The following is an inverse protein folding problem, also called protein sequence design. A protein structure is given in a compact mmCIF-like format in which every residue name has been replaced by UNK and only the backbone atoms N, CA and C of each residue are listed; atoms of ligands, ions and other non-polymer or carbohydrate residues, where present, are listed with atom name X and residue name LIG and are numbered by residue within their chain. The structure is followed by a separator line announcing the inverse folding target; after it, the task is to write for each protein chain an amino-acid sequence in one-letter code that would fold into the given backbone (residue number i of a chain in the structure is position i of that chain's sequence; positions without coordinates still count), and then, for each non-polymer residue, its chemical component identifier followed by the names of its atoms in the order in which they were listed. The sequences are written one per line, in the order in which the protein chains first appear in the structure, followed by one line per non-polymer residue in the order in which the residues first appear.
data_IF_430196688118
#
_entry.id   IF_430196688118
#
_cell.length_a   1.000
_cell.length_b   1.000
_cell.length_c   1.000
_cell.angle_alpha   90.00
_cell.angle_beta   90.00
_cell.angle_gamma   90.00
#
_symmetry.space_group_name_H-M   'P 1'
#
loop_
_entity.id
_entity.type
_entity.pdbx_description
1 polymer ?
#
# COMPACT_ATOMS: atom_id res chain seq x y z
N UNK A 1 20.41 -13.27 18.09
CA UNK A 1 19.67 -14.59 17.85
C UNK A 1 19.35 -14.05 19.68
N UNK A 2 18.12 -14.72 20.11
CA UNK A 2 18.07 -14.57 21.51
C UNK A 2 18.33 -15.49 22.30
N UNK A 3 18.74 -15.37 23.78
CA UNK A 3 18.80 -16.80 24.11
C UNK A 3 17.86 -17.71 24.90
N UNK A 4 16.62 -17.45 24.53
CA UNK A 4 15.85 -18.22 25.16
C UNK A 4 15.53 -18.92 23.60
N UNK A 5 15.95 -18.81 22.30
CA UNK A 5 16.26 -20.04 21.15
C UNK A 5 17.31 -20.67 20.88
N UNK A 6 18.38 -20.18 21.57
CA UNK A 6 19.27 -21.42 22.17
C UNK A 6 19.23 -21.99 22.97
N UNK A 7 19.13 -21.50 24.07
CA UNK A 7 18.03 -22.62 25.42
C UNK A 7 17.44 -23.59 24.45
N UNK A 8 15.97 -23.59 23.56
CA UNK A 8 15.32 -24.06 23.14
C UNK A 8 16.06 -25.31 22.53
N UNK A 9 16.83 -24.50 21.51
CA UNK A 9 17.88 -25.72 20.48
C UNK A 9 18.65 -26.31 21.63
N UNK A 10 19.62 -25.93 22.92
CA UNK A 10 20.16 -27.02 23.43
C UNK A 10 19.25 -27.88 24.42
N UNK A 11 17.94 -27.70 24.72
CA UNK A 11 16.84 -28.68 25.15
C UNK A 11 16.12 -29.41 24.38
N UNK A 12 16.38 -28.94 23.45
CA UNK A 12 15.77 -30.18 22.00
C UNK A 12 17.13 -31.12 21.55
N UNK A 13 18.17 -31.19 21.85
CA UNK A 13 19.81 -32.01 22.07
C UNK A 13 20.21 -31.40 20.79
N UNK A 14 19.90 -30.29 20.02
CA UNK A 14 20.27 -29.48 18.36
C UNK A 14 21.77 -28.97 18.79
N UNK A 15 22.73 -28.94 19.65
CA UNK A 15 23.36 -28.66 20.07
C UNK A 15 23.96 -28.92 21.28
N UNK A 16 25.13 -29.10 21.67
CA UNK A 16 25.72 -29.52 22.97
C UNK A 16 25.82 -27.50 23.78
N UNK A 17 26.60 -28.18 25.12
CA UNK A 17 26.24 -26.77 25.87
C UNK A 17 27.82 -26.24 25.67
N UNK A 18 28.37 -26.86 24.96
CA UNK A 18 29.90 -26.11 24.54
C UNK A 18 29.65 -25.08 23.63
N UNK A 19 28.84 -25.46 22.34
CA UNK A 19 28.62 -24.70 21.29
C UNK A 19 27.60 -23.19 22.23
N UNK A 20 26.18 -23.92 22.94
CA UNK A 20 25.50 -23.10 23.17
C UNK A 20 26.32 -21.97 23.80
N UNK A 21 27.57 -22.29 24.63
CA UNK A 21 27.90 -20.99 25.13
C UNK A 21 29.16 -20.22 24.36
N UNK A 22 29.58 -20.78 23.55
CA UNK A 22 30.22 -20.31 22.37
C UNK A 22 29.40 -19.54 21.02
N UNK A 23 28.04 -19.60 21.63
CA UNK A 23 26.98 -18.73 20.51
C UNK A 23 26.08 -17.53 20.92
N UNK A 24 26.60 -17.92 22.65
CA UNK A 24 26.20 -16.74 23.91
C UNK A 24 27.20 -15.68 24.02
N UNK A 25 28.38 -16.16 23.93
CA UNK A 25 29.54 -15.54 23.70
C UNK A 25 29.74 -14.40 22.48
N UNK A 26 29.61 -15.04 21.57
CA UNK A 26 29.64 -14.40 20.21
C UNK A 26 28.50 -13.28 20.35
N UNK A 27 27.21 -13.61 20.90
CA UNK A 27 25.92 -12.49 20.47
C UNK A 27 26.44 -11.84 21.49
N UNK A 28 27.42 -12.07 22.80
CA UNK A 28 27.54 -10.79 23.47
C UNK A 28 29.02 -10.19 23.43
N UNK A 29 29.51 -10.39 22.09
CA UNK A 29 30.73 -9.83 21.80
C UNK A 29 29.98 -8.68 20.17
N UNK A 30 29.00 -9.51 19.70
CA UNK A 30 28.82 -8.88 18.49
C UNK A 30 27.04 -8.00 19.15
N UNK A 31 26.86 -8.00 20.24
CA UNK A 31 25.59 -7.25 20.65
C UNK A 31 26.04 -5.95 19.98
N UNK A 32 25.52 -5.03 19.10
CA UNK A 32 25.27 -3.86 18.71
C UNK A 32 24.92 -3.26 20.04
N UNK A 33 25.02 -1.94 20.33
CA UNK A 33 24.81 -1.47 21.59
C UNK A 33 23.20 -0.23 21.54
N UNK A 34 22.66 -1.32 21.67
CA UNK A 34 21.13 -0.47 20.88
C UNK A 34 20.92 0.76 21.82
N UNK A 35 21.25 1.03 23.05
CA UNK A 35 21.12 1.67 24.06
C UNK A 35 21.36 3.41 23.56
N UNK A 36 22.77 2.82 23.80
CA UNK A 36 23.42 3.73 22.93
C UNK A 36 23.41 4.56 21.13
N UNK A 37 23.10 3.76 20.45
CA UNK A 37 22.28 4.19 19.31
C UNK A 37 21.18 4.96 19.52
N UNK A 38 20.16 4.02 20.43
CA UNK A 38 19.12 5.20 20.82
C UNK A 38 19.50 6.43 21.48
N UNK A 39 20.64 6.58 22.41
CA UNK A 39 20.61 8.01 23.15
C UNK A 39 21.20 8.67 21.85
N UNK A 40 21.91 8.41 21.37
CA UNK A 40 22.40 9.02 19.84
C UNK A 40 21.50 10.00 19.29
N UNK A 41 20.44 8.37 18.58
CA UNK A 41 19.24 8.81 17.85
C UNK A 41 18.22 9.69 18.76
N UNK A 42 17.82 10.10 20.02
CA UNK A 42 17.14 10.44 21.04
C UNK A 42 17.83 11.90 20.63
N UNK A 43 19.41 12.13 21.05
CA UNK A 43 19.74 13.33 20.69
C UNK A 43 19.98 14.05 19.85
N UNK A 44 20.47 13.16 18.72
CA UNK A 44 20.09 14.20 17.11
C UNK A 44 18.50 14.20 16.61
N UNK A 45 17.87 13.96 17.20
CA UNK A 45 16.34 13.68 17.10
C UNK A 45 15.80 15.34 17.99
N UNK A 46 16.51 15.61 19.08
CA UNK A 46 16.26 16.75 20.20
C UNK A 46 16.98 17.91 19.42
N UNK A 47 18.05 17.85 18.62
CA UNK A 47 18.85 18.72 17.93
C UNK A 47 17.67 19.35 16.65
N UNK A 48 17.61 17.96 15.94
CA UNK A 48 17.07 18.35 14.88
C UNK A 48 15.40 19.17 15.49
N UNK A 49 14.44 18.58 16.23
CA UNK A 49 13.44 19.35 16.89
C UNK A 49 13.81 20.76 17.36
N UNK A 50 14.16 21.00 17.95
CA UNK A 50 15.28 22.05 18.60
C UNK A 50 15.68 23.49 17.15
N UNK A 51 16.02 22.62 15.98
CA UNK A 51 15.98 23.63 15.17
C UNK A 51 14.90 24.32 14.58
N UNK A 52 14.04 23.18 14.28
CA UNK A 52 12.45 23.43 13.73
C UNK A 52 11.71 24.22 14.39
N UNK A 53 12.28 24.10 15.74
CA UNK A 53 11.21 24.73 17.33
C UNK A 53 11.73 25.96 16.84
N UNK A 54 13.32 26.43 16.98
CA UNK A 54 13.62 27.76 16.72
C UNK A 54 13.49 28.82 15.34
N UNK A 55 13.40 28.03 14.32
CA UNK A 55 13.00 28.59 13.17
C UNK A 55 11.69 28.57 13.21
N UNK A 56 10.45 27.89 13.50
CA UNK A 56 9.23 27.83 13.72
C UNK A 56 8.76 28.96 14.29
N UNK A 57 9.19 29.46 15.81
CA UNK A 57 9.48 30.68 16.63
C UNK A 57 9.95 32.13 15.81
N UNK A 58 10.63 31.91 15.05
CA UNK A 58 11.33 33.37 14.24
C UNK A 58 10.18 32.91 12.53
N UNK A 59 9.27 32.36 12.33
CA UNK A 59 8.91 32.27 10.75
C UNK A 59 8.26 33.38 10.33
N UNK A 60 7.34 34.29 10.74
CA UNK A 60 7.17 35.12 10.64
C UNK A 60 7.97 36.27 10.28
N UNK A 61 8.69 36.09 11.24
CA UNK A 61 10.02 37.31 10.97
C UNK A 61 11.17 37.42 9.70
N UNK A 62 11.09 36.32 9.39
CA UNK A 62 11.72 35.44 8.43
C UNK A 62 11.34 35.65 6.60
N UNK A 63 12.33 36.68 5.89
CA UNK A 63 11.28 37.28 4.58
C UNK A 63 11.12 35.99 3.33
N UNK A 64 9.67 36.24 3.39
CA UNK A 64 8.97 34.69 2.19
C UNK A 64 10.16 34.38 1.07
N UNK A 65 11.15 35.67 0.53
CA UNK A 65 11.88 35.12 -0.07
C UNK A 65 13.22 34.70 0.18
N UNK A 66 13.62 35.01 1.44
CA UNK A 66 14.86 34.51 2.11
C UNK A 66 14.63 32.82 2.14
N UNK A 67 13.00 32.47 2.60
CA UNK A 67 12.71 30.99 2.88
C UNK A 67 13.10 30.31 1.54
N UNK A 68 12.29 31.01 0.58
CA UNK A 68 12.06 30.38 -0.71
C UNK A 68 13.29 29.86 -1.53
N UNK A 69 14.59 31.14 -1.42
CA UNK A 69 15.98 31.38 -1.52
C UNK A 69 16.66 29.56 -1.05
N UNK A 70 16.44 29.67 0.40
CA UNK A 70 17.62 28.78 1.63
C UNK A 70 16.66 27.27 0.66
N UNK A 71 15.45 27.15 0.95
CA UNK A 71 14.54 25.85 0.40
C UNK A 71 15.18 25.21 -1.32
N UNK A 72 14.88 26.70 -2.05
CA UNK A 72 15.67 26.20 -3.57
C UNK A 72 17.09 26.11 -3.49
N UNK A 73 18.21 26.55 -2.34
CA UNK A 73 19.61 26.28 -2.32
C UNK A 73 19.66 25.18 -1.74
N UNK A 74 19.25 24.24 -0.88
CA UNK A 74 18.84 22.77 -0.67
C UNK A 74 18.89 22.11 -1.38
N UNK A 75 17.45 22.87 -2.44
CA UNK A 75 17.43 21.14 -3.53
C UNK A 75 18.11 21.57 -4.25
N UNK A 76 19.03 22.21 -4.67
CA UNK A 76 20.08 21.98 -5.96
C UNK A 76 21.74 21.56 -5.40
N UNK A 77 21.83 21.70 -3.90
CA UNK A 77 23.21 21.33 -2.95
C UNK A 77 22.62 19.68 -2.80
N UNK A 78 21.23 19.31 -2.72
CA UNK A 78 21.23 17.72 -2.68
C UNK A 78 21.07 17.20 -3.95
N UNK A 79 20.49 17.83 -4.77
CA UNK A 79 20.35 17.25 -6.80
C UNK A 79 21.87 17.37 -6.55
N UNK A 80 22.65 18.50 -6.92
CA UNK A 80 24.08 18.44 -7.18
C UNK A 80 24.75 17.14 -6.41
N UNK A 81 24.86 16.84 -5.13
CA UNK A 81 25.24 15.78 -4.57
C UNK A 81 25.00 15.04 -4.78
N UNK A 82 23.44 14.51 -5.07
CA UNK A 82 23.09 13.23 -6.00
C UNK A 82 23.72 12.78 -7.18
N UNK A 83 23.83 13.61 -8.15
CA UNK A 83 24.18 13.83 -9.23
C UNK A 83 25.98 13.49 -9.41
N UNK A 84 26.53 14.19 -8.38
CA UNK A 84 28.24 14.01 -8.34
C UNK A 84 28.20 13.09 -7.44
N UNK A 85 27.77 12.63 -6.45
CA UNK A 85 28.36 11.20 -5.44
C UNK A 85 27.65 10.47 -5.50
N UNK A 86 26.19 10.48 -6.24
CA UNK A 86 25.46 9.12 -6.32
C UNK A 86 26.38 7.73 -6.11
N UNK A 87 27.19 7.44 -7.19
CA UNK A 87 27.67 6.86 -7.44
C UNK A 87 28.18 5.66 -5.92
N UNK A 88 29.53 6.91 -5.81
CA UNK A 88 30.35 6.54 -4.30
C UNK A 88 29.29 6.41 -3.06
N UNK A 89 28.18 7.10 -2.85
CA UNK A 89 27.15 7.08 -1.74
C UNK A 89 26.61 5.59 -1.98
N UNK A 90 26.78 5.22 -3.17
CA UNK A 90 25.45 4.06 -3.39
C UNK A 90 26.56 2.89 -2.86
N UNK A 91 28.11 2.82 -3.41
CA UNK A 91 28.84 1.85 -2.48
C UNK A 91 29.45 1.69 -1.08
N UNK A 92 29.46 2.96 -0.84
CA UNK A 92 29.33 2.91 0.93
C UNK A 92 27.78 2.50 1.31
N UNK A 93 26.95 2.73 0.99
CA UNK A 93 25.56 1.95 1.27
C UNK A 93 24.32 2.41 0.38
N UNK A 94 24.17 1.44 -0.58
CA UNK A 94 22.56 2.01 -0.93
C UNK A 94 21.68 3.07 -0.60
N UNK A 95 21.36 2.64 0.53
CA UNK A 95 20.49 2.90 1.20
C UNK A 95 20.72 4.95 1.69
N UNK A 96 21.97 5.35 1.59
CA UNK A 96 22.10 6.75 1.63
C UNK A 96 21.59 6.99 0.46
N UNK A 97 21.71 6.69 -0.79
CA UNK A 97 21.40 7.14 -1.95
C UNK A 97 19.86 7.28 -1.84
N UNK A 98 19.30 6.07 -1.39
CA UNK A 98 17.68 6.58 -1.61
C UNK A 98 17.51 7.15 -1.09
N UNK A 99 17.91 7.24 0.72
CA UNK A 99 17.54 8.65 1.36
C UNK A 99 17.72 9.93 1.20
N UNK A 100 18.79 9.68 0.26
CA UNK A 100 18.98 11.34 -0.40
C UNK A 100 17.74 11.74 -1.47
N UNK A 101 17.38 10.12 -2.14
CA UNK A 101 16.53 10.82 -3.21
C UNK A 101 14.84 11.26 -2.48
N UNK A 102 14.74 10.46 -1.39
CA UNK A 102 13.57 10.45 -0.97
C UNK A 102 13.28 11.95 -0.17
N UNK A 103 14.81 12.41 0.37
CA UNK A 103 14.84 13.90 0.82
C UNK A 103 14.39 14.64 -0.55
N UNK A 104 15.17 14.51 -1.18
CA UNK A 104 14.78 15.91 -2.56
C UNK A 104 13.58 15.51 -3.17
N UNK A 105 13.01 14.52 -2.84
CA UNK A 105 11.48 14.49 -3.52
C UNK A 105 10.66 15.06 -2.26
N UNK A 106 10.94 14.72 -0.88
CA UNK A 106 10.16 15.44 0.12
C UNK A 106 10.16 16.58 0.01
N UNK A 107 11.35 17.52 -0.18
CA UNK A 107 11.87 18.72 -0.16
C UNK A 107 10.90 19.14 -1.10
N UNK A 108 11.25 19.02 -2.64
CA UNK A 108 10.25 19.21 -3.93
C UNK A 108 8.83 19.79 -3.22
N UNK A 109 8.36 18.26 -2.40
CA UNK A 109 6.75 18.63 -2.36
C UNK A 109 6.72 19.55 -1.24
N UNK A 110 7.65 19.83 -0.39
CA UNK A 110 7.36 20.90 0.48
C UNK A 110 7.95 22.15 0.11
N UNK A 111 8.05 22.29 -0.51
CA UNK A 111 8.73 23.62 -1.82
C UNK A 111 7.64 23.80 -2.48
N UNK A 112 6.50 23.03 -2.76
CA UNK A 112 5.14 23.90 -3.01
C UNK A 112 4.34 24.19 -2.67
N UNK A 113 4.57 23.85 -1.51
CA UNK A 113 3.48 24.25 -0.19
C UNK A 113 4.30 25.45 0.23
N UNK A 114 5.73 25.82 0.28
CA UNK A 114 5.76 26.95 0.88
C UNK A 114 5.79 28.04 -0.02
N UNK A 115 6.25 28.16 -1.33
CA UNK A 115 5.22 28.63 -2.59
C UNK A 115 4.05 29.22 -2.37
N UNK A 116 3.09 28.45 -1.91
CA UNK A 116 1.51 28.89 -1.83
C UNK A 116 1.87 29.87 -0.71
N UNK A 117 2.42 29.35 0.05
CA UNK A 117 2.05 30.49 1.71
C UNK A 117 2.76 31.53 1.38
N UNK A 118 4.24 31.87 0.25
CA UNK A 118 4.91 32.92 0.11
C UNK A 118 3.81 33.77 -0.98
N UNK A 119 3.56 33.26 -1.67
CA UNK A 119 3.10 34.23 -2.75
C UNK A 119 1.34 34.15 -2.60
N UNK A 120 0.75 33.94 -1.30
CA UNK A 120 -0.46 33.46 -0.86
C UNK A 120 -1.46 32.67 -2.08
N UNK A 121 -1.07 31.81 -2.80
CA UNK A 121 -2.02 31.21 -3.99
C UNK A 121 -3.12 30.14 -3.52
N UNK A 122 -4.20 29.96 -3.99
CA UNK A 122 -5.16 29.36 -3.76
C UNK A 122 -5.71 28.36 -4.43
N UNK A 123 -4.38 27.66 -4.88
CA UNK A 123 -4.76 26.40 -5.84
C UNK A 123 -5.35 24.80 -5.32
N UNK A 124 -6.25 24.28 -6.26
CA UNK A 124 -6.64 23.11 -5.93
C UNK A 124 -4.78 21.97 -5.41
N UNK A 125 -4.82 21.24 -4.54
CA UNK A 125 -3.44 20.14 -4.28
C UNK A 125 -3.20 19.89 -5.51
N UNK A 126 -4.18 19.05 -6.26
CA UNK A 126 -4.06 18.70 -7.24
C UNK A 126 -2.63 19.01 -8.46
N UNK A 127 -3.05 20.31 -8.33
CA UNK A 127 -1.65 20.79 -9.20
C UNK A 127 -0.58 21.23 -9.16
N UNK A 128 -0.40 21.91 -7.57
CA UNK A 128 1.27 21.28 -6.88
C UNK A 128 1.58 20.01 -7.29
N UNK A 129 0.96 19.10 -7.06
CA UNK A 129 1.05 17.44 -6.84
C UNK A 129 1.49 17.38 -8.24
N UNK A 130 0.65 17.57 -9.57
CA UNK A 130 1.18 16.83 -10.75
C UNK A 130 2.12 17.56 -11.11
N UNK A 131 2.29 18.59 -10.84
CA UNK A 131 3.79 19.69 -10.78
C UNK A 131 5.09 18.61 -10.44
N UNK A 132 4.79 18.41 -9.50
CA UNK A 132 5.90 17.25 -8.23
C UNK A 132 5.99 16.11 -9.23
N UNK A 133 5.00 15.36 -9.58
CA UNK A 133 5.50 14.00 -9.77
C UNK A 133 5.78 14.43 -11.54
N UNK A 134 5.27 15.34 -12.33
CA UNK A 134 6.33 15.78 -13.26
C UNK A 134 7.64 15.77 -13.29
N UNK A 135 8.39 16.74 -12.07
CA UNK A 135 9.49 16.52 -12.03
C UNK A 135 10.17 16.41 -11.33
N UNK A 136 9.56 15.38 -9.88
CA UNK A 136 10.33 14.29 -9.31
C UNK A 136 9.85 13.24 -9.69
N UNK A 137 8.96 12.49 -10.41
CA UNK A 137 8.29 11.28 -10.36
C UNK A 137 9.27 10.61 -11.98
N UNK A 138 9.76 11.16 -12.79
CA UNK A 138 10.88 10.61 -13.40
C UNK A 138 12.49 10.06 -12.75
N UNK A 139 12.96 11.18 -11.70
CA UNK A 139 13.50 10.76 -10.77
C UNK A 139 13.31 10.00 -10.04
N UNK A 140 12.52 9.44 -9.42
CA UNK A 140 11.77 8.54 -8.72
C UNK A 140 11.61 7.23 -9.66
N UNK A 141 11.35 7.14 -10.75
CA UNK A 141 11.53 6.26 -11.53
C UNK A 141 13.13 5.76 -11.85
N UNK A 142 13.86 6.66 -12.36
CA UNK A 142 14.80 6.14 -12.54
C UNK A 142 16.50 6.02 -11.79
N UNK A 143 15.78 6.70 -10.71
CA UNK A 143 16.86 6.65 -9.47
C UNK A 143 16.74 5.51 -8.18
N UNK A 144 15.39 5.04 -8.02
CA UNK A 144 14.82 4.61 -6.92
C UNK A 144 15.27 3.19 -7.07
N UNK A 145 15.62 2.60 -5.74
CA UNK A 145 16.35 0.99 -5.81
C UNK A 145 15.37 0.29 -4.93
N UNK A 146 14.47 0.90 -3.69
CA UNK A 146 13.76 0.11 -3.03
C UNK A 146 12.26 0.73 -2.50
N UNK A 147 11.69 0.38 -1.77
CA UNK A 147 10.17 0.85 -1.19
C UNK A 147 10.04 1.95 -1.03
N UNK A 148 11.30 2.66 -0.37
CA UNK A 148 10.36 4.53 -0.14
C UNK A 148 10.03 5.24 -1.46
N UNK A 149 10.99 4.77 -2.32
CA UNK A 149 11.06 5.85 -3.34
C UNK A 149 9.47 5.30 -4.15
N UNK A 150 9.73 3.70 -4.56
CA UNK A 150 8.34 3.24 -4.79
C UNK A 150 6.79 3.86 -4.16
N UNK A 151 7.14 3.70 -2.49
CA UNK A 151 5.94 4.31 -2.11
C UNK A 151 5.43 5.95 -2.43
N UNK A 152 6.64 6.51 -2.46
CA UNK A 152 6.12 8.28 -2.51
C UNK A 152 5.83 8.59 -3.61
N UNK A 153 6.37 7.71 -5.13
CA UNK A 153 5.94 7.90 -6.21
C UNK A 153 4.21 7.13 -6.46
N UNK A 154 4.04 6.38 -5.95
CA UNK A 154 2.65 5.87 -6.12
C UNK A 154 1.70 6.65 -5.50
N UNK A 155 1.83 6.48 -4.06
CA UNK A 155 1.41 7.52 -3.00
C UNK A 155 1.37 8.73 -3.52
N UNK A 156 1.47 9.39 -4.24
CA UNK A 156 1.77 11.01 -4.31
C UNK A 156 1.47 10.93 -6.01
N UNK A 157 0.99 9.79 -6.64
CA UNK A 157 0.19 9.57 -8.03
C UNK A 157 -1.16 9.05 -7.81
N UNK A 158 -2.02 8.43 -6.59
CA UNK A 158 -2.99 8.16 -5.99
C UNK A 158 -3.56 9.13 -5.84
N UNK A 159 -2.28 9.94 -4.50
CA UNK A 159 -3.22 10.90 -3.63
C UNK A 159 -3.78 12.13 -4.83
N UNK A 160 -2.46 12.38 -5.82
CA UNK A 160 -2.96 13.71 -6.69
C UNK A 160 -4.14 13.20 -7.57
N UNK A 161 -4.60 11.80 -8.15
CA UNK A 161 -5.45 11.12 -8.91
C UNK A 161 -6.73 11.60 -7.92
N UNK A 162 -6.95 11.13 -6.66
CA UNK A 162 -7.64 11.61 -6.14
C UNK A 162 -8.49 12.86 -5.11
N UNK A 163 -7.44 13.98 -5.48
CA UNK A 163 -7.51 15.14 -5.23
C UNK A 163 -7.88 15.79 -6.35
N UNK A 164 -7.53 15.39 -7.76
CA UNK A 164 -8.45 16.16 -8.74
C UNK A 164 -9.76 15.60 -8.98
N UNK A 165 -9.66 13.96 -8.89
CA UNK A 165 -11.31 13.62 -8.39
C UNK A 165 -12.19 14.31 -7.51
N UNK A 166 -11.60 14.85 -6.31
CA UNK A 166 -12.22 15.67 -5.43
C UNK A 166 -12.24 16.97 -5.71
N UNK A 167 -11.40 17.98 -5.91
CA UNK A 167 -11.59 19.28 -6.73
C UNK A 167 -12.68 19.16 -7.86
N UNK A 168 -12.71 18.21 -8.61
CA UNK A 168 -13.71 18.38 -9.68
C UNK A 168 -15.00 18.32 -9.19
N UNK A 169 -14.89 16.94 -8.08
CA UNK A 169 -16.44 16.95 -7.88
C UNK A 169 -16.97 17.96 -7.08
N UNK A 170 -16.39 19.37 -6.78
CA UNK A 170 -17.24 20.48 -6.00
C UNK A 170 -18.39 21.06 -7.80
N UNK A 171 -18.18 20.61 -8.78
CA UNK A 171 -18.76 20.09 -9.55
C UNK A 171 -20.52 19.30 -9.63
N UNK A 172 -20.08 18.68 -8.27
CA UNK A 172 -21.61 17.90 -8.42
C UNK A 172 -22.97 18.62 -8.54
N UNK A 173 -23.01 19.48 -8.45
CA UNK A 173 -24.08 20.21 -8.69
C UNK A 173 -24.13 21.35 -9.92
N UNK A 174 -23.38 21.19 -10.72
CA UNK A 174 -23.60 21.88 -12.31
C UNK A 174 -23.66 20.36 -13.01
N UNK A 175 -24.75 20.74 -14.02
CA UNK A 175 -25.17 19.76 -14.86
C UNK A 175 -24.32 19.98 -15.95
N UNK A 176 -23.91 21.11 -16.14
CA UNK A 176 -22.56 21.45 -17.41
C UNK A 176 -21.45 20.22 -17.31
N UNK A 177 -20.73 20.14 -16.36
CA UNK A 177 -19.45 19.48 -16.20
C UNK A 177 -19.45 17.74 -15.86
N UNK A 178 -20.64 17.13 -16.55
CA UNK A 178 -20.75 15.55 -16.58
C UNK A 178 -19.51 15.17 -17.50
N UNK A 179 -18.93 15.96 -18.38
CA UNK A 179 -17.95 15.30 -19.14
C UNK A 179 -16.32 14.82 -18.52
N UNK A 180 -16.61 15.66 -17.37
CA UNK A 180 -15.39 15.95 -15.90
C UNK A 180 -15.25 14.66 -15.43
N UNK A 181 -16.64 13.93 -15.17
CA UNK A 181 -16.86 12.36 -14.52
C UNK A 181 -15.94 11.68 -15.17
N UNK A 182 -16.28 11.34 -16.74
CA UNK A 182 -15.27 10.61 -16.84
C UNK A 182 -13.84 10.61 -16.93
N UNK A 183 -13.28 11.93 -16.96
CA UNK A 183 -12.16 12.00 -16.88
C UNK A 183 -11.95 11.78 -15.80
N UNK A 184 -12.18 12.41 -14.12
CA UNK A 184 -11.44 11.64 -13.18
C UNK A 184 -11.95 9.97 -12.55
N UNK A 185 -12.58 9.32 -13.47
CA UNK A 185 -12.64 7.82 -13.33
C UNK A 185 -11.54 7.48 -14.11
N UNK A 186 -10.95 8.21 -15.19
CA UNK A 186 -9.88 7.97 -15.74
C UNK A 186 -8.65 8.17 -15.40
N UNK A 187 -8.44 9.25 -14.77
CA UNK A 187 -7.17 9.57 -14.02
C UNK A 187 -7.44 8.76 -12.67
N UNK A 188 -8.39 8.11 -11.62
CA UNK A 188 -7.96 7.27 -10.50
C UNK A 188 -7.78 5.73 -10.97
N UNK A 189 -8.21 5.65 -12.46
CA UNK A 189 -7.88 4.25 -12.44
C UNK A 189 -5.82 4.55 -12.92
N UNK A 190 -5.84 5.16 -13.51
CA UNK A 190 -4.25 5.53 -13.71
C UNK A 190 -3.12 4.65 -12.82
N UNK A 191 -3.16 5.31 -11.74
CA UNK A 191 -2.37 4.70 -10.98
C UNK A 191 -1.98 3.09 -10.72
N UNK A 192 -3.37 2.35 -11.31
CA UNK A 192 -3.35 0.87 -11.87
C UNK A 192 -2.34 0.76 -12.49
N UNK A 193 -2.19 1.40 -13.68
CA UNK A 193 -1.18 0.92 -14.54
C UNK A 193 0.30 0.38 -14.27
N UNK A 194 0.23 1.33 -12.63
CA UNK A 194 1.62 0.69 -12.49
C UNK A 194 2.03 -0.78 -12.13
N UNK A 195 0.86 -1.69 -11.95
CA UNK A 195 0.88 -2.72 -12.13
C UNK A 195 1.50 -3.71 -13.22
N UNK A 196 1.07 -3.38 -14.27
CA UNK A 196 1.74 -4.35 -15.36
C UNK A 196 2.78 -3.47 -15.78
N UNK A 197 3.22 -2.26 -16.01
CA UNK A 197 4.18 -1.97 -15.98
C UNK A 197 5.46 -2.09 -15.24
N UNK A 198 5.02 -2.44 -13.49
CA UNK A 198 6.18 -2.97 -12.69
C UNK A 198 7.10 -4.45 -12.85
N UNK A 199 5.78 -5.45 -12.85
CA UNK A 199 5.74 -6.28 -13.51
C UNK A 199 6.62 -6.83 -14.79
N UNK A 200 6.42 -5.81 -15.95
CA UNK A 200 7.52 -6.05 -17.27
C UNK A 200 9.24 -5.49 -16.64
N UNK A 201 8.87 -4.63 -16.05
CA UNK A 201 10.61 -4.35 -15.48
C UNK A 201 11.24 -5.07 -14.64
N UNK A 202 10.65 -5.58 -13.32
CA UNK A 202 11.05 -6.64 -12.51
C UNK A 202 12.22 -7.63 -13.17
N UNK A 203 11.71 -8.37 -14.20
CA UNK A 203 12.60 -8.91 -14.88
C UNK A 203 13.90 -7.97 -15.30
N UNK A 204 13.82 -7.12 -15.83
CA UNK A 204 14.48 -6.36 -17.18
C UNK A 204 15.61 -5.47 -16.11
N UNK A 205 15.22 -5.32 -14.64
CA UNK A 205 15.87 -4.18 -13.70
C UNK A 205 16.83 -5.30 -12.62
N UNK A 206 17.74 -4.73 -12.36
CA UNK A 206 18.36 -4.82 -11.01
C UNK A 206 18.08 -4.50 -10.05
N UNK A 207 16.56 -3.86 -9.93
CA UNK A 207 15.86 -3.04 -8.93
C UNK A 207 14.43 -3.73 -8.81
N UNK A 208 14.88 -4.81 -8.11
CA UNK A 208 13.76 -5.99 -8.01
C UNK A 208 12.31 -5.20 -6.87
N UNK A 209 13.12 -4.70 -5.95
CA UNK A 209 12.76 -4.07 -4.64
C UNK A 209 11.87 -3.17 -4.94
N UNK A 210 12.37 -2.35 -5.57
CA UNK A 210 11.33 -0.80 -5.99
C UNK A 210 10.05 -1.63 -7.54
N UNK A 211 10.15 -2.28 -7.85
CA UNK A 211 9.68 -2.47 -9.11
C UNK A 211 8.50 -3.70 -8.07
N UNK A 212 8.66 -4.71 -7.10
CA UNK A 212 7.73 -5.48 -6.70
C UNK A 212 6.95 -4.51 -5.66
N UNK A 213 7.43 -3.65 -5.01
CA UNK A 213 6.46 -2.27 -4.42
C UNK A 213 5.79 -2.03 -5.42
N UNK A 214 6.78 -1.18 -5.68
CA UNK A 214 5.29 -0.22 -7.10
C UNK A 214 4.22 -1.35 -7.58
N UNK A 215 4.07 -2.43 -7.56
CA UNK A 215 3.34 -3.73 -8.44
C UNK A 215 2.52 -3.92 -7.52
N UNK A 216 2.79 -4.23 -6.09
CA UNK A 216 2.05 -4.67 -4.92
C UNK A 216 0.74 -3.66 -4.75
N UNK A 217 1.69 -2.08 -4.72
CA UNK A 217 1.09 -1.18 -3.84
C UNK A 217 -0.13 -0.80 -4.88
N UNK A 218 0.04 -0.38 -6.35
CA UNK A 218 -1.04 -0.83 -7.48
C UNK A 218 -2.34 -1.62 -7.41
N UNK A 219 -1.45 -3.42 -7.29
CA UNK A 219 -2.56 -4.18 -6.92
C UNK A 219 -3.49 -4.36 -5.88
N UNK A 220 -2.72 -3.77 -4.44
CA UNK A 220 -3.57 -3.28 -3.80
C UNK A 220 -4.45 -2.40 -3.69
N UNK A 221 -4.23 -1.33 -4.65
CA UNK A 221 -5.32 0.38 -4.71
C UNK A 221 -6.35 -0.79 -5.51
N UNK A 222 -5.98 -1.49 -6.38
CA UNK A 222 -7.50 -1.79 -7.33
C UNK A 222 -8.07 -2.92 -6.41
N UNK A 223 -7.69 -3.68 -5.50
CA UNK A 223 -8.32 -4.53 -4.26
C UNK A 223 -9.10 -3.79 -3.43
N UNK A 224 -8.21 -2.76 -3.25
CA UNK A 224 -9.17 -1.53 -2.40
C UNK A 224 -10.27 -0.76 -2.96
N UNK A 225 -10.39 -0.49 -4.54
CA UNK A 225 -11.32 0.26 -5.07
C UNK A 225 -11.78 -0.49 -4.83
N UNK A 226 -12.54 -2.27 -5.74
CA UNK A 226 -13.05 -2.88 -5.43
C UNK A 226 -13.67 -3.21 -4.32
N UNK A 227 -13.30 -3.21 -3.07
CA UNK A 227 -13.35 -3.59 -1.70
C UNK A 227 -14.40 -2.48 -1.26
N UNK A 228 -14.03 -1.14 -1.68
CA UNK A 228 -14.82 -0.09 -1.16
C UNK A 228 -16.21 0.35 -2.39
N UNK A 229 -16.03 -0.37 -3.51
CA UNK A 229 -16.93 -0.37 -4.52
C UNK A 229 -18.69 -1.00 -3.93
N UNK A 230 -17.74 -2.42 -2.97
CA UNK A 230 -19.14 -3.47 -2.51
C UNK A 230 -19.26 -2.61 -1.13
N UNK A 231 -18.50 -2.29 -0.87
CA UNK A 231 -19.20 -1.24 1.14
C UNK A 231 -20.43 -0.35 -0.12
N UNK A 232 -19.95 0.28 -0.68
CA UNK A 232 -20.45 1.54 -1.50
C UNK A 232 -22.28 1.04 -1.78
N UNK A 233 -21.98 -0.16 -3.16
CA UNK A 233 -23.24 -0.52 -3.07
C UNK A 233 -24.01 -1.16 -2.04
N UNK A 234 -23.55 -1.51 -0.93
CA UNK A 234 -24.05 -1.86 0.21
C UNK A 234 -25.19 -0.62 0.95
N UNK A 235 -24.52 0.78 1.01
CA UNK A 235 -25.38 1.41 1.40
C UNK A 235 -26.28 2.20 0.45
N UNK A 236 -26.57 1.46 -0.82
CA UNK A 236 -27.26 2.49 -2.19
C UNK A 236 -26.59 3.28 -2.65
N UNK A 237 -25.39 3.70 -2.35
CA UNK A 237 -24.63 4.97 -3.12
C UNK A 237 -24.76 5.32 -4.36
N UNK A 238 -24.90 4.12 -4.97
CA UNK A 238 -24.88 4.22 -6.79
C UNK A 238 -26.19 5.01 -7.24
N UNK A 239 -27.18 4.88 -5.98
CA UNK A 239 -28.91 5.18 -6.79
C UNK A 239 -29.06 6.91 -6.56
N UNK A 240 -29.66 7.42 -7.45
CA UNK A 240 -30.08 8.89 -8.08
C UNK A 240 -30.58 8.63 -9.20
N UNK A 241 -31.69 9.53 -9.61
CA UNK A 241 -32.93 9.34 -10.83
C UNK A 241 -32.31 9.59 -12.08
N UNK A 242 -31.07 10.79 -11.63
CA UNK A 242 -30.42 10.69 -12.86
C UNK A 242 -28.77 11.01 -13.58
N UNK A 243 -27.96 9.62 -12.60
CA UNK A 243 -26.68 8.93 -12.52
C UNK A 243 -25.89 7.86 -13.41
N UNK A 244 -26.41 8.22 -14.80
CA UNK A 244 -25.46 7.11 -16.05
C UNK A 244 -24.13 7.92 -16.29
N UNK A 245 -23.90 8.46 -15.37
CA UNK A 245 -22.71 9.31 -15.75
C UNK A 245 -21.55 8.29 -14.57
N UNK A 246 -21.84 8.56 -13.08
CA UNK A 246 -21.60 7.98 -12.20
C UNK A 246 -21.21 6.48 -12.42
N UNK A 247 -22.08 5.87 -12.92
CA UNK A 247 -22.42 4.72 -13.28
C UNK A 247 -21.34 4.06 -14.70
N UNK A 248 -21.28 5.10 -15.23
CA UNK A 248 -20.47 4.83 -16.59
C UNK A 248 -18.96 5.69 -15.95
N UNK A 249 -18.48 5.96 -14.88
CA UNK A 249 -17.33 6.52 -14.03
C UNK A 249 -16.78 4.93 -13.68
N UNK A 250 -17.32 4.17 -12.87
CA UNK A 250 -17.64 2.95 -12.63
C UNK A 250 -17.16 2.08 -13.20
N UNK A 251 -17.83 1.88 -14.27
CA UNK A 251 -17.46 1.21 -15.71
C UNK A 251 -16.21 1.20 -16.24
N UNK A 252 -16.35 2.37 -16.38
CA UNK A 252 -14.38 3.09 -16.62
C UNK A 252 -13.11 2.00 -15.75
N UNK A 253 -13.37 2.58 -14.39
CA UNK A 253 -12.70 2.13 -13.54
C UNK A 253 -12.77 0.56 -13.69
N UNK A 254 -14.08 -0.15 -13.52
CA UNK A 254 -13.94 -1.50 -13.98
C UNK A 254 -12.79 -1.87 -14.97
N UNK A 255 -13.35 -1.27 -16.38
CA UNK A 255 -12.67 -1.74 -17.54
C UNK A 255 -11.12 -1.21 -17.48
N UNK A 256 -10.75 -0.49 -17.21
CA UNK A 256 -9.37 -0.17 -16.90
C UNK A 256 -8.70 -1.15 -15.63
N UNK A 257 -9.24 -1.90 -14.93
CA UNK A 257 -8.50 -2.61 -14.00
C UNK A 257 -8.62 -4.21 -14.71
N UNK A 258 -9.48 -4.39 -15.80
CA UNK A 258 -9.54 -5.68 -16.39
C UNK A 258 -8.56 -5.43 -17.53
N UNK A 259 -8.34 -3.79 -18.41
CA UNK A 259 -7.09 -3.98 -19.19
C UNK A 259 -5.93 -4.02 -18.56
N UNK A 260 -5.51 -3.69 -17.32
CA UNK A 260 -4.36 -3.89 -16.44
C UNK A 260 -3.96 -5.07 -15.99
N UNK A 261 -5.30 -6.06 -15.65
CA UNK A 261 -4.62 -7.88 -15.90
C UNK A 261 -4.86 -8.26 -16.57
N UNK A 262 -4.83 -7.76 -17.94
CA UNK A 262 -4.82 -8.40 -19.04
C UNK A 262 -3.44 -8.26 -19.59
N UNK A 263 -2.93 -6.56 -19.52
CA UNK A 263 -2.00 -6.76 -19.20
C UNK A 263 -0.74 -7.21 -18.33
N UNK A 264 -1.03 -7.25 -17.18
CA UNK A 264 -0.32 -8.18 -16.07
C UNK A 264 -0.04 -9.61 -16.40
N UNK A 265 -0.89 -10.39 -17.24
CA UNK A 265 -0.81 -11.88 -17.66
C UNK A 265 -0.20 -11.42 -19.14
N UNK A 266 0.65 -10.49 -19.80
CA UNK A 266 1.22 -10.84 -21.06
C UNK A 266 2.51 -10.47 -20.19
N UNK A 267 3.02 -9.10 -19.12
CA UNK A 267 3.91 -8.52 -18.90
C UNK A 267 4.88 -9.62 -18.15
N UNK A 268 4.52 -10.57 -17.25
CA UNK A 268 5.22 -11.13 -16.03
C UNK A 268 4.29 -12.61 -16.46
N UNK A 269 5.20 -13.54 -17.41
CA UNK A 269 4.81 -14.85 -17.70
C UNK A 269 5.32 -15.96 -16.15
N UNK A 270 3.97 -16.73 -16.11
CA UNK A 270 4.21 -17.74 -15.07
C UNK A 270 3.41 -17.68 -14.20
N UNK A 271 2.89 -18.38 -13.09
CA UNK A 271 1.85 -18.48 -12.05
C UNK A 271 1.61 -17.33 -11.21
N UNK A 272 2.75 -16.81 -11.11
CA UNK A 272 2.85 -15.39 -10.29
C UNK A 272 2.28 -14.35 -11.18
N UNK A 273 2.54 -14.34 -12.13
CA UNK A 273 2.00 -13.09 -12.95
C UNK A 273 0.91 -13.19 -13.82
N UNK A 274 0.18 -14.88 -13.61
CA UNK A 274 -1.30 -15.07 -13.72
C UNK A 274 -2.03 -14.34 -12.33
N UNK A 275 -1.50 -15.15 -11.11
CA UNK A 275 -1.92 -15.52 -9.96
C UNK A 275 -2.38 -13.36 -9.86
N UNK A 276 -1.62 -12.68 -10.16
CA UNK A 276 -1.61 -11.06 -10.38
C UNK A 276 -2.51 -10.21 -11.31
N UNK A 277 -2.24 -11.04 -12.18
CA UNK A 277 -3.53 -10.79 -13.52
C UNK A 277 -4.96 -11.14 -13.02
N UNK A 278 -5.51 -12.39 -12.51
CA UNK A 278 -6.79 -12.38 -11.92
C UNK A 278 -7.16 -11.82 -11.51
N UNK A 279 -6.01 -11.48 -10.40
CA UNK A 279 -6.46 -10.52 -8.92
C UNK A 279 -7.02 -8.73 -9.44
N UNK A 280 -6.24 -8.90 -10.42
CA UNK A 280 -6.64 -7.11 -10.71
C UNK A 280 -7.88 -7.31 -11.82
N UNK A 281 -7.51 -8.15 -12.52
CA UNK A 281 -8.86 -8.11 -13.54
C UNK A 281 -10.45 -8.79 -12.71
N UNK A 282 -10.25 -9.60 -11.94
CA UNK A 282 -11.30 -10.12 -10.46
C UNK A 282 -11.87 -8.97 -9.62
N UNK A 283 -10.59 -7.66 -9.15
CA UNK A 283 -10.75 -6.04 -8.99
C UNK A 283 -11.86 -5.66 -9.49
N UNK A 284 -11.80 -5.63 -11.21
CA UNK A 284 -12.14 -4.92 -12.18
C UNK A 284 -13.59 -5.39 -12.58
N UNK A 285 -14.00 -6.91 -12.30
CA UNK A 285 -15.43 -7.54 -12.54
C UNK A 285 -16.13 -7.15 -11.08
N UNK A 286 -15.50 -7.08 -9.93
CA UNK A 286 -16.50 -6.66 -8.96
C UNK A 286 -16.15 -5.27 -9.05
N UNK A 287 -15.83 -4.37 -9.55
CA UNK A 287 -16.39 -2.99 -9.60
C UNK A 287 -17.75 -2.95 -10.67
N UNK A 288 -17.66 -3.87 -11.55
CA UNK A 288 -18.86 -3.40 -12.16
C UNK A 288 -19.81 -4.29 -11.53
N UNK A 289 -19.89 -5.76 -11.01
CA UNK A 289 -20.56 -6.51 -10.53
C UNK A 289 -21.40 -5.33 -9.14
N UNK A 290 -20.47 -4.71 -8.48
CA UNK A 290 -21.16 -3.33 -7.70
C UNK A 290 -22.81 -2.69 -8.22
N UNK A 291 -22.30 -2.16 -9.36
CA UNK A 291 -23.32 -1.73 -10.09
C UNK A 291 -24.86 -2.60 -10.17
N UNK A 292 -24.30 -3.87 -10.21
CA UNK A 292 -25.63 -4.40 -10.46
C UNK A 292 -26.64 -5.07 -8.91
N UNK A 293 -25.24 -4.96 -7.68
CA UNK A 293 -26.07 -5.32 -6.48
C UNK A 293 -26.18 -3.75 -5.20
N UNK A 294 -26.42 -3.08 -6.51
CA UNK A 294 -26.40 -1.53 -5.60
C UNK A 294 -28.21 -1.52 -4.27
N UNK A 295 -27.71 -1.50 -3.54
CA UNK A 295 -28.86 -1.48 -2.52
C UNK A 295 -29.93 -2.88 -1.89
N UNK A 296 -28.64 -3.98 -2.23
CA UNK A 296 -29.10 -5.31 -2.15
C UNK A 296 -28.16 -5.53 -1.03
N UNK A 297 -27.81 -5.60 0.51
CA UNK A 297 -27.04 -5.46 1.50
C UNK A 297 -26.51 -6.95 1.16
N UNK A 298 -27.36 -8.12 1.30
CA UNK A 298 -26.50 -9.27 0.82
C UNK A 298 -26.04 -9.86 -0.08
N UNK A 299 -25.95 -9.01 -1.34
CA UNK A 299 -25.62 -9.21 -2.49
C UNK A 299 -24.48 -8.80 -2.43
N UNK A 300 -24.29 -7.33 -2.16
CA UNK A 300 -22.99 -6.53 -2.12
C UNK A 300 -21.87 -7.05 -0.99
N UNK A 301 -22.88 -7.86 0.23
CA UNK A 301 -21.46 -8.86 1.22
C UNK A 301 -21.23 -10.11 0.75
N UNK A 302 -22.47 -10.38 -0.23
CA UNK A 302 -21.68 -11.65 -0.75
C UNK A 302 -20.78 -11.53 -2.56
N UNK A 303 -20.59 -10.40 -2.82
CA UNK A 303 -19.51 -9.99 -4.17
C UNK A 303 -18.55 -9.68 -2.86
N UNK A 304 -18.43 -8.67 -2.01
CA UNK A 304 -17.30 -8.67 -1.23
C UNK A 304 -16.49 -10.11 -0.56
N UNK A 305 -17.32 -11.11 -0.02
CA UNK A 305 -16.84 -12.22 0.20
C UNK A 305 -16.50 -12.92 -1.38
N UNK A 306 -17.03 -12.96 -2.32
CA UNK A 306 -16.42 -13.46 -3.48
C UNK A 306 -15.21 -13.42 -3.65
N UNK A 307 -15.32 -11.68 -3.84
CA UNK A 307 -13.66 -10.95 -4.08
C UNK A 307 -12.66 -11.73 -3.36
N UNK A 308 -12.80 -11.86 -1.58
CA UNK A 308 -12.04 -12.19 -0.76
C UNK A 308 -11.15 -13.74 -0.95
N UNK A 309 -12.10 -14.48 -1.20
CA UNK A 309 -12.53 -15.89 -1.18
C UNK A 309 -11.45 -16.08 -2.65
N UNK A 310 -11.78 -15.38 -3.89
CA UNK A 310 -10.84 -15.71 -4.72
C UNK A 310 -9.54 -15.32 -4.54
N UNK A 311 -9.14 -13.84 -3.87
CA UNK A 311 -8.29 -13.30 -3.20
C UNK A 311 -7.34 -14.77 -2.24
N UNK A 312 -8.03 -15.39 -1.63
CA UNK A 312 -7.25 -15.79 -0.87
C UNK A 312 -7.13 -17.66 -1.71
N UNK A 313 -8.35 -17.71 -2.35
CA UNK A 313 -7.41 -19.27 -3.42
C UNK A 313 -6.19 -18.63 -4.66
N UNK A 314 -6.23 -17.75 -4.91
CA UNK A 314 -4.97 -16.92 -5.34
C UNK A 314 -3.72 -17.14 -4.78
N UNK A 315 -3.85 -16.26 -3.60
CA UNK A 315 -2.70 -16.56 -2.36
C UNK A 315 -1.75 -17.96 -1.87
N UNK A 316 -2.80 -18.90 -2.09
CA UNK A 316 -2.96 -20.13 -1.94
C UNK A 316 -1.91 -20.49 -2.83
N UNK A 317 -2.40 -20.47 -4.20
CA UNK A 317 -1.55 -21.04 -5.61
C UNK A 317 -0.30 -20.31 -5.66
N UNK A 318 0.37 -19.38 -4.47
CA UNK A 318 1.75 -18.84 -4.75
C UNK A 318 2.44 -18.92 -3.42
N UNK A 319 1.51 -19.62 -2.56
CA UNK A 319 2.15 -19.37 -1.34
C UNK A 319 2.12 -18.49 -0.71
N UNK A 320 1.79 -17.30 -0.79
CA UNK A 320 1.39 -16.31 0.03
C UNK A 320 0.53 -16.32 1.33
N UNK A 321 1.71 -16.72 2.32
CA UNK A 321 1.12 -16.98 3.41
C UNK A 321 0.42 -15.91 4.03
N UNK A 322 0.61 -14.92 4.12
CA UNK A 322 0.17 -12.92 4.88
C UNK A 322 -0.84 -12.32 3.61
N UNK A 323 -1.06 -12.92 2.52
CA UNK A 323 -2.15 -12.84 2.04
C UNK A 323 -3.56 -13.53 2.00
N UNK A 324 -3.29 -14.25 2.16
CA UNK A 324 -4.15 -15.65 2.54
C UNK A 324 -5.11 -15.44 3.58
N UNK A 325 -3.87 -14.90 5.08
CA UNK A 325 -4.53 -14.14 6.45
C UNK A 325 -5.24 -13.39 6.12
N UNK A 326 -4.47 -12.67 5.55
CA UNK A 326 -5.72 -11.28 5.49
C UNK A 326 -7.08 -11.89 5.06
N UNK A 327 -7.00 -12.14 3.50
CA UNK A 327 -8.13 -12.66 2.81
C UNK A 327 -9.29 -13.00 4.07
N UNK A 328 -8.64 -13.93 4.66
CA UNK A 328 -9.63 -14.90 5.96
C UNK A 328 -10.33 -13.97 6.79
N UNK A 329 -9.11 -13.33 7.57
CA UNK A 329 -10.01 -12.20 8.58
C UNK A 329 -10.47 -10.60 8.04
N UNK A 330 -10.65 -10.67 6.29
CA UNK A 330 -11.44 -9.63 6.02
C UNK A 330 -13.15 -10.27 5.83
N UNK A 331 -13.13 -12.08 5.20
CA UNK A 331 -14.67 -12.22 5.14
C UNK A 331 -15.05 -12.75 6.51
N UNK A 332 -13.79 -13.14 7.77
CA UNK A 332 -14.27 -13.38 8.81
C UNK A 332 -15.05 -11.75 9.57
N UNK A 333 -14.25 -10.39 9.51
CA UNK A 333 -14.92 -9.82 9.47
C UNK A 333 -16.34 -9.20 8.95
N UNK A 334 -16.09 -9.32 7.77
CA UNK A 334 -17.25 -8.75 6.57
C UNK A 334 -18.75 -9.73 7.46
N UNK A 335 -18.39 -10.73 7.84
CA UNK A 335 -19.83 -11.60 8.03
C UNK A 335 -19.86 -11.21 9.51
N UNK A 336 -19.10 -10.75 10.37
CA UNK A 336 -19.01 -10.56 11.59
C UNK A 336 -20.61 -9.02 11.68
N UNK A 337 -19.87 -8.32 10.50
CA UNK A 337 -20.65 -6.93 10.38
C UNK A 337 -21.88 -7.03 9.14
N UNK A 338 -22.04 -8.27 8.56
CA UNK A 338 -23.39 -8.66 7.99
C UNK A 338 -24.11 -8.90 8.82
N UNK A 339 -23.86 -10.31 10.06
CA UNK A 339 -24.54 -10.10 11.32
C UNK A 339 -25.26 -9.17 12.02
N UNK A 340 -24.49 -7.83 12.36
CA UNK A 340 -25.50 -6.76 12.53
C UNK A 340 -26.09 -5.90 11.52
N UNK A 341 -25.75 -5.87 10.25
CA UNK A 341 -26.71 -5.53 9.13
C UNK A 341 -28.19 -5.90 8.95
N UNK A 342 -28.04 -7.37 8.98
CA UNK A 342 -29.18 -8.28 9.18
C UNK A 342 -30.00 -8.22 10.28
N UNK A 343 -29.62 -7.91 11.88
CA UNK A 343 -30.34 -7.88 12.81
C UNK A 343 -31.16 -6.13 13.14
N UNK A 344 -32.44 -6.15 12.79
CA UNK A 344 -32.48 -5.34 12.75
C UNK A 344 -33.52 -5.14 14.23
N UNK A 345 -32.96 -6.38 15.14
CA UNK A 345 -33.70 -6.10 16.56
C UNK A 345 -32.51 -6.81 17.61
N UNK A 346 -32.61 -6.24 18.74
CA UNK A 346 -31.85 -6.25 20.26
C UNK A 346 -31.64 -7.95 20.43
N UNK A 347 -32.47 -8.65 20.55
CA UNK A 347 -32.82 -10.14 21.03
C UNK A 347 -32.17 -11.10 19.11
N UNK A 348 -32.61 -10.65 18.25
CA UNK A 348 -32.13 -10.71 17.04
C UNK A 348 -30.92 -10.85 16.58
N UNK A 349 -29.89 -9.59 17.36
CA UNK A 349 -28.77 -9.60 17.37
C UNK A 349 -27.73 -10.93 18.03
N UNK A 350 -28.21 -11.09 19.27
CA UNK A 350 -27.69 -12.05 20.28
C UNK A 350 -27.42 -13.21 19.52
N UNK A 351 -28.60 -13.96 18.78
CA UNK A 351 -28.72 -14.97 17.69
C UNK A 351 -27.69 -14.76 16.85
N UNK A 352 -27.95 -13.46 16.45
CA UNK A 352 -26.88 -13.45 15.19
C UNK A 352 -25.18 -13.25 15.17
N UNK A 353 -24.80 -12.72 16.89
CA UNK A 353 -23.73 -13.09 17.10
C UNK A 353 -23.34 -15.02 17.70
N UNK A 354 -24.04 -15.20 18.27
CA UNK A 354 -23.87 -16.57 18.20
C UNK A 354 -23.64 -17.38 17.11
N UNK A 355 -24.85 -17.29 16.18
CA UNK A 355 -24.63 -17.86 14.42
C UNK A 355 -22.84 -17.31 13.88
N UNK A 356 -22.49 -16.29 13.77
CA UNK A 356 -21.64 -15.71 13.55
C UNK A 356 -20.45 -15.95 13.67
N UNK A 357 -20.41 -16.11 15.07
CA UNK A 357 -19.41 -17.03 16.03
C UNK A 357 -18.84 -18.40 15.84
N UNK A 358 -20.51 -18.77 15.76
CA UNK A 358 -20.08 -20.54 14.86
C UNK A 358 -19.60 -20.90 13.23
N UNK A 359 -19.79 -19.51 12.73
CA UNK A 359 -19.53 -19.62 11.34
C UNK A 359 -17.95 -18.56 11.15
N UNK A 360 -17.14 -18.08 12.15
CA UNK A 360 -16.33 -17.42 11.99
C UNK A 360 -15.14 -18.87 12.43
N UNK A 361 -15.75 -19.63 13.23
CA UNK A 361 -15.38 -20.83 13.81
C UNK A 361 -14.82 -21.64 12.94
N UNK A 362 -16.12 -21.74 11.85
CA UNK A 362 -16.02 -22.83 10.88
C UNK A 362 -15.21 -22.48 10.24
N UNK A 363 -15.16 -20.93 9.38
CA UNK A 363 -13.86 -20.96 8.56
C UNK A 363 -12.07 -20.44 8.67
N UNK A 364 -12.22 -20.17 10.37
CA UNK A 364 -11.09 -20.31 10.76
C UNK A 364 -10.50 -21.81 11.16
N UNK A 365 -11.44 -22.98 11.04
CA UNK A 365 -10.96 -24.13 11.09
C UNK A 365 -10.99 -25.07 10.01
N UNK A 366 -11.54 -24.33 8.59
CA UNK A 366 -11.33 -25.00 7.34
C UNK A 366 -9.78 -24.41 7.17
N UNK A 367 -9.78 -22.94 7.36
CA UNK A 367 -8.31 -22.13 7.13
C UNK A 367 -7.26 -23.09 7.89
N UNK A 368 -7.48 -23.32 8.60
CA UNK A 368 -6.06 -24.30 9.71
C UNK A 368 -5.96 -25.66 9.11
N UNK A 369 -7.31 -26.11 8.50
CA UNK A 369 -7.22 -27.32 7.82
C UNK A 369 -6.34 -27.42 6.32
N UNK A 370 -7.09 -26.75 5.63
CA UNK A 370 -6.17 -26.47 4.47
C UNK A 370 -4.49 -25.67 4.31
N UNK A 371 -4.36 -24.85 5.53
CA UNK A 371 -3.27 -24.78 5.76
C UNK A 371 -2.43 -26.05 6.06
N UNK A 372 -2.78 -26.75 7.26
CA UNK A 372 -2.02 -27.91 7.49
C UNK A 372 -1.93 -28.86 6.12
N UNK A 373 -2.77 -28.99 5.17
CA UNK A 373 -2.49 -29.86 3.95
C UNK A 373 -1.62 -29.50 3.42
N UNK A 374 -1.61 -27.89 3.10
CA UNK A 374 -0.40 -27.60 2.34
C UNK A 374 0.99 -26.87 2.97
N UNK A 375 0.97 -27.14 4.20
CA UNK A 375 2.76 -27.34 5.08
C UNK A 375 3.50 -27.98 4.23
N UNK A 376 4.24 -27.76 4.06
CA UNK A 376 5.40 -28.74 3.50
C UNK A 376 5.99 -29.73 4.74
N UNK A 377 5.88 -30.98 4.32
CA UNK A 377 5.80 -32.02 5.33
C UNK A 377 6.22 -32.29 6.06
N UNK A 378 5.95 -32.16 8.03
CA UNK A 378 6.89 -32.66 8.43
C UNK A 378 6.86 -34.06 8.27
N UNK A 379 8.15 -34.50 8.22
CA UNK A 379 8.82 -35.86 7.87
C UNK A 379 8.43 -36.37 9.06
N UNK A 380 7.75 -37.59 9.13
CA UNK A 380 7.46 -38.41 10.46
C UNK A 380 9.14 -39.08 10.37
N UNK A 381 9.52 -38.41 11.40
CA UNK A 381 10.21 -38.96 12.88
C UNK A 381 9.71 -39.16 14.38
N UNK A 382 9.47 -40.12 14.90
CA UNK A 382 9.67 -41.77 14.99
C UNK A 382 8.97 -42.47 15.16
N UNK A 383 8.27 -43.53 15.25
CA UNK A 383 7.86 -44.79 15.59
C UNK A 383 8.13 -45.71 15.06
N UNK A 384 9.50 -46.42 15.23
CA UNK A 384 9.77 -47.78 15.09
C UNK A 384 10.86 -48.50 16.35
N UNK A 385 10.94 -49.21 16.83
CA UNK A 385 10.83 -49.40 18.72
C UNK A 385 12.15 -49.38 19.25
#
# INVERSE_FOLDING_TARGET
MSNRKIAAWRNAGLIDSATAQALIDYEAEHTRPLALWAVFGLGALAIGLGIISVVAANWEQIPGQLRLAVHLALLIGLNATLALRGDDLARISPWVNEALLFVIAVLGLTFFGHLGQVYQTSSPLWKPLAAWLILFGPALLIYGRSWPAAALLIGGSIFCAWDFAAADSGAMFEPERRTHWLIAAAVTALPGLFAPFAAWKRERSARTDFWRQLELTALAYAVGGATLSCIVASFGAFEGDDDLIGSAGQLVRAAAALGFGLLLLIAKPGLSGRVSGLVMAGSGITIALALGVNNVDLLAAALFMALWIGIAAAALAIDARGAFQLAVALVALRLIILSFELASDLLLSGFGLILSGLMILAVAWGAVRVSQAYAPGREKQEQTP
#
